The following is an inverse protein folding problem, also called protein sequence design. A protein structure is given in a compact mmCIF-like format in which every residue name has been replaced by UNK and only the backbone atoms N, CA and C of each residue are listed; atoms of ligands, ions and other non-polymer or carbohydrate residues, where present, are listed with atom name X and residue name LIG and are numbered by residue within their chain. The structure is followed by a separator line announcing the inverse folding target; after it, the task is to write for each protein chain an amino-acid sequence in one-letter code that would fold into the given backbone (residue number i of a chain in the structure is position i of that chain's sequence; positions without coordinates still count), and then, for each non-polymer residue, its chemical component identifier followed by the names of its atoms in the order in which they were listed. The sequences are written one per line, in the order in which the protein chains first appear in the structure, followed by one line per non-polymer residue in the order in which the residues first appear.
data_IF_459866007141
#
_entry.id   IF_459866007141
#
_cell.length_a   1.000
_cell.length_b   1.000
_cell.length_c   1.000
_cell.angle_alpha   90.00
_cell.angle_beta   90.00
_cell.angle_gamma   90.00
#
_symmetry.space_group_name_H-M   'P 1'
#
loop_
_entity.id
_entity.type
_entity.pdbx_description
1 polymer ?
#
# COMPACT_ATOMS: atom_id res chain seq x y z
N UNK A 1 -8.04 4.55 2.30
CA UNK A 1 -7.69 3.35 2.75
C UNK A 1 -6.00 4.36 2.35
N UNK A 2 -5.26 3.67 3.42
CA UNK A 2 -3.60 4.27 3.46
C UNK A 2 -3.21 3.16 2.42
N UNK A 3 -2.39 3.05 1.87
CA UNK A 3 -1.60 1.89 1.30
C UNK A 3 0.16 2.65 1.12
N UNK A 4 0.98 1.83 1.40
CA UNK A 4 2.60 2.11 1.13
C UNK A 4 3.18 1.05 0.26
N UNK A 5 4.33 1.77 -0.83
CA UNK A 5 5.14 1.52 -1.30
C UNK A 5 6.59 0.76 -0.71
N UNK A 6 7.44 -0.04 -0.74
CA UNK A 6 8.40 -0.35 0.12
C UNK A 6 9.29 -1.28 -0.93
N UNK A 7 10.35 -0.65 -1.46
CA UNK A 7 11.04 -1.28 -2.55
C UNK A 7 11.87 -2.24 -1.78
N UNK A 8 11.67 -3.40 -2.23
CA UNK A 8 12.73 -4.95 -1.34
C UNK A 8 14.35 -4.19 -1.47
N UNK A 9 14.95 -4.02 -0.43
CA UNK A 9 16.50 -3.51 -0.85
C UNK A 9 16.52 -3.96 1.12
N UNK A 10 17.98 -4.09 0.81
CA UNK A 10 18.38 -5.18 1.78
C UNK A 10 19.32 -4.45 3.09
N UNK A 11 18.50 -3.16 3.26
CA UNK A 11 18.74 -2.23 4.61
C UNK A 11 17.37 -2.45 5.31
N UNK A 12 16.33 -2.54 4.75
CA UNK A 12 15.24 -2.97 5.88
C UNK A 12 14.98 -3.90 6.68
N UNK A 13 15.25 -4.81 7.57
CA UNK A 13 15.20 -6.03 8.45
C UNK A 13 14.01 -6.16 8.90
N UNK A 14 13.21 -5.31 9.62
CA UNK A 14 11.95 -5.14 9.80
C UNK A 14 10.92 -4.26 9.35
N UNK A 15 9.93 -4.57 7.61
CA UNK A 15 9.24 -4.53 7.19
C UNK A 15 8.14 -3.86 7.77
N UNK A 16 7.74 -4.55 8.54
CA UNK A 16 6.50 -4.54 9.15
C UNK A 16 6.33 -3.69 9.90
N UNK A 17 7.07 -3.32 11.21
CA UNK A 17 7.26 -2.32 12.01
C UNK A 17 7.83 -1.04 11.40
N UNK A 18 8.93 -0.96 10.48
CA UNK A 18 8.94 -0.20 9.50
C UNK A 18 7.51 0.94 8.42
N UNK A 19 7.03 -0.44 7.76
CA UNK A 19 5.58 0.01 7.57
C UNK A 19 4.00 0.89 8.43
N UNK A 20 4.23 -0.09 9.51
CA UNK A 20 3.26 0.71 10.51
C UNK A 20 4.06 2.33 11.21
N UNK A 21 5.32 2.90 11.21
CA UNK A 21 5.88 3.99 11.39
C UNK A 21 5.91 4.52 10.34
N UNK A 22 5.66 4.40 8.76
CA UNK A 22 5.14 5.04 7.90
C UNK A 22 3.49 5.41 7.56
N UNK A 23 3.09 4.61 8.41
CA UNK A 23 1.18 5.06 8.14
C UNK A 23 0.61 5.87 9.16
N UNK A 24 1.61 6.53 10.36
CA UNK A 24 1.46 7.20 11.27
C UNK A 24 2.25 8.23 10.68
N UNK A 25 2.83 9.22 9.49
CA UNK A 25 3.38 9.77 8.62
C UNK A 25 1.83 10.39 8.01
N UNK A 26 2.37 11.45 7.63
CA UNK A 26 1.61 12.63 6.98
C UNK A 26 1.45 12.02 5.41
N UNK A 27 0.17 11.65 5.25
CA UNK A 27 -0.08 10.45 3.98
C UNK A 27 -0.72 11.59 2.70
N UNK A 28 -0.56 11.53 1.68
CA UNK A 28 -0.46 12.10 0.13
C UNK A 28 -1.92 11.60 0.35
N UNK A 29 -3.13 12.53 -0.36
CA UNK A 29 -4.35 12.54 -0.46
C UNK A 29 -4.49 12.19 -2.30
N UNK A 30 -4.77 10.99 -2.59
CA UNK A 30 -5.07 10.49 -4.30
C UNK A 30 -6.52 10.53 -4.05
N UNK A 31 -7.51 11.16 -5.33
CA UNK A 31 -8.52 10.81 -5.75
C UNK A 31 -8.93 10.30 -6.35
N UNK A 32 -10.09 9.45 -6.74
CA UNK A 32 -10.49 8.91 -7.58
C UNK A 32 -10.26 9.25 -9.04
N UNK A 33 -9.44 8.72 -10.06
CA UNK A 33 -8.88 8.57 -11.14
C UNK A 33 -7.77 9.92 -11.54
N UNK A 34 -7.09 9.79 -10.50
CA UNK A 34 -6.17 10.49 -10.55
C UNK A 34 -4.50 9.39 -10.55
N UNK A 35 -3.42 10.31 -11.15
CA UNK A 35 -2.67 9.33 -11.07
C UNK A 35 -1.22 9.80 -9.72
N UNK A 36 -0.81 9.22 -9.64
CA UNK A 36 0.41 9.18 -9.10
C UNK A 36 1.60 8.52 -9.11
N UNK A 37 3.20 8.97 -8.84
CA UNK A 37 4.41 7.96 -8.74
C UNK A 37 4.01 7.27 -7.64
N UNK A 38 4.35 5.79 -7.36
CA UNK A 38 4.33 4.85 -6.33
C UNK A 38 5.73 5.07 -5.92
N UNK A 39 6.23 6.19 -4.67
CA UNK A 39 8.08 6.29 -4.23
C UNK A 39 8.10 4.96 -3.29
N UNK A 40 9.18 4.75 -2.80
CA UNK A 40 9.53 3.65 -2.01
C UNK A 40 9.30 4.95 -0.14
N UNK A 41 9.22 3.87 0.78
CA UNK A 41 8.83 4.98 1.75
C UNK A 41 8.08 5.83 2.19
N UNK A 42 6.83 5.75 1.44
CA UNK A 42 6.19 6.93 1.09
C UNK A 42 4.42 7.10 1.45
N UNK A 43 3.49 7.06 1.88
CA UNK A 43 2.08 6.89 2.30
C UNK A 43 1.13 7.29 1.23
N UNK A 44 0.16 7.07 0.57
CA UNK A 44 -0.29 7.52 -0.11
C UNK A 44 -2.42 7.33 0.57
N UNK A 45 -3.02 8.30 1.03
CA UNK A 45 -4.35 8.07 1.31
C UNK A 45 -5.35 7.72 -0.13
N UNK A 46 -5.63 6.63 -0.40
CA UNK A 46 -6.73 6.47 -1.80
C UNK A 46 -8.12 6.98 -1.18
N UNK A 47 -8.77 7.80 -1.24
CA UNK A 47 -10.03 8.36 -1.25
C UNK A 47 -10.69 7.73 -1.91
N UNK A 48 -11.46 6.48 -1.58
CA UNK A 48 -12.24 5.83 -1.39
C UNK A 48 -13.87 6.22 -1.86
N UNK A 49 -14.97 5.96 -2.74
CA UNK A 49 -16.21 6.25 -3.14
C UNK A 49 -16.98 4.93 -2.44
N UNK A 50 -18.26 5.12 -2.34
CA UNK A 50 -19.15 3.68 -2.37
C UNK A 50 -19.83 3.38 -3.29
N UNK A 51 -19.27 3.24 -4.81
CA UNK A 51 -19.04 2.15 -5.94
C UNK A 51 -17.85 1.34 -5.88
N UNK A 52 -17.24 1.83 -7.26
CA UNK A 52 -15.80 1.59 -7.69
C UNK A 52 -14.82 2.74 -7.59
N UNK A 53 -13.46 2.61 -7.05
CA UNK A 53 -13.03 3.56 -6.98
C UNK A 53 -11.39 3.13 -8.27
N UNK A 54 -11.08 4.03 -9.19
CA UNK A 54 -9.72 3.82 -9.87
C UNK A 54 -8.88 4.37 -9.58
N UNK A 55 -7.73 4.27 -9.39
CA UNK A 55 -6.34 4.93 -9.51
C UNK A 55 -5.10 4.20 -9.91
N UNK A 56 -4.83 5.37 -10.65
CA UNK A 56 -3.52 4.67 -11.72
C UNK A 56 -1.64 5.20 -10.78
N UNK A 57 -0.87 4.13 -10.95
CA UNK A 57 0.10 4.52 -10.59
C UNK A 57 1.26 4.59 -11.10
N UNK A 58 2.40 5.11 -11.27
CA UNK A 58 3.77 4.56 -11.92
C UNK A 58 4.72 4.26 -10.83
N UNK A 59 5.68 3.33 -11.66
CA UNK A 59 7.04 2.65 -10.88
C UNK A 59 7.96 3.22 -11.57
N UNK A 60 8.93 4.14 -10.94
CA UNK A 60 10.05 4.83 -11.82
C UNK A 60 11.15 3.68 -11.52
N UNK A 61 11.50 3.65 -10.49
CA UNK A 61 12.64 2.54 -9.69
C UNK A 61 12.14 1.02 -10.61
N UNK A 62 13.03 0.33 -10.74
CA UNK A 62 12.51 -0.59 -10.95
C UNK A 62 13.08 -1.98 -10.01
N UNK A 63 11.78 -2.82 -9.67
CA UNK A 63 12.61 -3.72 -8.28
C UNK A 63 11.06 -4.57 -8.14
N UNK A 64 11.27 -5.09 -6.64
CA UNK A 64 10.71 -5.53 -6.05
C UNK A 64 9.75 -4.90 -5.32
N UNK A 65 8.29 -4.83 -5.00
CA UNK A 65 7.84 -3.76 -4.44
C UNK A 65 7.15 -4.49 -3.54
N UNK A 66 6.88 -4.48 -1.96
CA UNK A 66 6.50 -4.96 -1.58
C UNK A 66 4.68 -3.65 -1.07
N UNK A 67 3.79 -4.45 -1.11
CA UNK A 67 2.86 -3.38 -0.75
C UNK A 67 1.89 -3.15 0.35
N UNK A 68 1.89 -2.61 1.50
CA UNK A 68 1.08 -2.86 2.79
C UNK A 68 -0.08 -1.50 2.45
N UNK A 69 -1.03 -2.35 2.90
CA UNK A 69 -2.08 -1.59 2.78
C UNK A 69 -2.78 -1.36 4.47
N UNK A 70 -3.29 -0.91 5.20
CA UNK A 70 -4.86 -0.90 6.54
C UNK A 70 -5.54 -1.70 6.34
N UNK A 71 -6.10 -1.70 5.25
CA UNK A 71 -7.10 -3.23 5.72
C UNK A 71 -6.66 -3.92 4.62
N UNK A 72 -7.31 -4.69 4.80
CA UNK A 72 -6.71 -6.10 3.54
C UNK A 72 -7.69 -5.98 2.24
N UNK A 73 -7.15 -6.08 1.04
CA UNK A 73 -7.15 -6.02 -0.35
C UNK A 73 -8.63 -6.31 -0.07
N UNK A 74 -8.86 -7.91 0.31
CA UNK A 74 -10.22 -8.80 -0.12
C UNK A 74 -11.34 -7.73 0.58
N UNK A 75 -11.33 -7.26 1.48
CA UNK A 75 -12.47 -6.58 2.21
C UNK A 75 -12.91 -5.22 1.01
N UNK A 76 -12.12 -5.08 -0.35
CA UNK A 76 -12.66 -3.85 -0.72
C UNK A 76 -12.36 -4.38 -2.17
N UNK A 77 -12.47 -5.71 -2.64
CA UNK A 77 -12.49 -6.83 -3.55
C UNK A 77 -11.02 -6.17 -4.75
N UNK A 78 -10.07 -5.11 -3.84
CA UNK A 78 -8.93 -4.50 -4.68
C UNK A 78 -8.10 -5.68 -5.54
N UNK A 79 -7.69 -4.57 -6.86
CA UNK A 79 -7.21 -5.51 -7.89
C UNK A 79 -6.04 -4.67 -8.70
N UNK A 80 -5.01 -5.03 -8.47
CA UNK A 80 -3.93 -4.28 -9.05
C UNK A 80 -3.80 -4.66 -10.88
N UNK A 81 -3.91 -3.95 -12.02
CA UNK A 81 -3.98 -4.42 -12.93
C UNK A 81 -2.51 -3.42 -14.02
N UNK A 82 -2.36 -4.27 -15.29
CA UNK A 82 -1.46 -3.59 -15.80
C UNK A 82 -1.57 -3.96 -17.31
N UNK A 83 -1.40 -3.20 -18.38
CA UNK A 83 -1.76 -3.56 -19.56
C UNK A 83 -2.18 -4.96 -20.29
N UNK A 84 -1.39 -6.24 -19.38
CA UNK A 84 -0.52 -7.07 -19.70
C UNK A 84 -1.84 -7.81 -19.13
N UNK A 85 -2.58 -7.53 -17.66
CA UNK A 85 -3.25 -8.48 -17.30
C UNK A 85 -3.28 -8.26 -15.52
N UNK A 86 -3.84 -8.61 -14.84
CA UNK A 86 -3.83 -8.75 -13.97
C UNK A 86 -2.65 -8.94 -12.99
N UNK A 87 -1.83 -8.08 -11.84
CA UNK A 87 -0.66 -8.35 -11.20
C UNK A 87 -1.30 -8.76 -9.73
N UNK A 88 -0.36 -10.30 -10.00
CA UNK A 88 -0.56 -11.14 -8.61
C UNK A 88 0.05 -10.88 -7.16
N UNK A 89 0.11 -10.58 -6.25
CA UNK A 89 1.18 -10.78 -5.51
C UNK A 89 2.15 -12.36 -5.45
N UNK A 90 3.41 -11.89 -5.20
CA UNK A 90 4.33 -13.03 -5.21
C UNK A 90 3.80 -14.52 -3.95
N UNK A 91 4.04 -13.04 -2.67
CA UNK A 91 3.97 -13.75 -1.35
C UNK A 91 2.63 -12.96 -0.60
N UNK A 92 0.97 -12.92 -0.40
CA UNK A 92 0.57 -12.21 -0.21
C UNK A 92 0.41 -12.93 1.50
N UNK A 93 0.76 -11.55 2.32
CA UNK A 93 0.95 -12.06 4.12
C UNK A 93 -0.34 -11.29 4.81
N UNK A 94 -0.90 -11.93 5.62
CA UNK A 94 -1.91 -11.48 6.49
C UNK A 94 -1.51 -11.01 7.55
N UNK A 95 -1.65 -9.25 8.05
CA UNK A 95 -1.46 -9.63 9.39
C UNK A 95 -2.17 -9.40 10.25
N UNK A 96 -2.49 -9.93 11.00
CA UNK A 96 -3.89 -10.37 11.80
C UNK A 96 -3.55 -8.75 12.88
N UNK A 97 -4.18 -8.13 13.09
CA UNK A 97 -3.91 -6.96 13.95
C UNK A 97 -2.99 -6.88 15.04
N UNK A 98 -1.65 -5.95 14.93
CA UNK A 98 -0.81 -5.45 15.88
C UNK A 98 -1.91 -5.20 17.04
N UNK A 99 -1.86 -5.61 18.59
CA UNK A 99 -2.42 -5.24 19.61
C UNK A 99 -1.65 -4.39 20.10
N UNK A 100 -3.25 -2.88 19.64
CA UNK A 100 -2.27 -1.92 20.21
C UNK A 100 -2.74 -1.81 21.88
N UNK A 101 -1.81 -1.92 22.37
CA UNK A 101 -1.83 -2.06 23.71
C UNK A 101 -1.77 -1.04 24.40
N UNK A 102 -3.53 -0.43 24.54
CA UNK A 102 -3.93 0.36 25.47
C UNK A 102 -3.21 0.50 26.59
N UNK A 103 -1.87 0.91 27.08
CA UNK A 103 -1.52 0.74 28.16
C UNK A 103 -2.22 1.79 29.33
N UNK A 104 -3.19 1.64 29.92
CA UNK A 104 -3.50 2.49 30.63
C UNK A 104 -2.56 4.01 31.15
#
# INVERSE_FOLDING_TARGET
MLMAFILENKNITDLEHHAAHLFEAEAEEVKQNQQFQAKHEFVYNLILNQESTKFTFSIEESGSYRIFTEHHPEEFQMKITKSTGVVNPEDPIEYEGHEHGHSH
#
